data_IF_211957555846
#
_entry.id   IF_211957555846
#
_cell.length_a   1.000
_cell.length_b   1.000
_cell.length_c   1.000
_cell.angle_alpha   90.00
_cell.angle_beta   90.00
_cell.angle_gamma   90.00
#
_symmetry.space_group_name_H-M   'P 1'
#
loop_
_entity.id
_entity.type
_entity.pdbx_description
1 polymer ?
#
# COMPACT_ATOMS: atom_id res chain seq x y z
N UNK A 1 9.56 -6.88 0.57
CA UNK A 1 8.60 -7.99 1.31
C UNK A 1 7.22 -8.32 0.10
N UNK A 2 7.48 -9.34 -0.39
CA UNK A 2 6.12 -9.37 -1.30
C UNK A 2 5.41 -10.41 -0.37
N UNK A 3 3.85 -10.06 -0.81
CA UNK A 3 2.85 -10.96 0.12
C UNK A 3 2.78 -10.82 1.45
N UNK A 4 3.36 -9.57 2.39
CA UNK A 4 2.94 -9.25 3.56
C UNK A 4 2.35 -8.43 3.55
N UNK A 5 1.10 -8.36 4.12
CA UNK A 5 0.34 -7.41 4.60
C UNK A 5 0.68 -6.35 5.35
N UNK A 6 0.89 -4.95 5.52
CA UNK A 6 1.44 -3.84 5.94
C UNK A 6 0.12 -2.85 6.21
N UNK A 7 -0.17 -2.50 7.72
CA UNK A 7 -1.10 -1.43 8.14
C UNK A 7 -0.85 -0.06 7.61
N UNK A 8 -1.54 0.77 7.75
CA UNK A 8 -1.42 2.16 7.22
C UNK A 8 -0.36 2.94 8.74
N UNK A 9 -0.76 2.57 10.06
CA UNK A 9 0.71 2.95 11.14
C UNK A 9 1.76 2.11 10.68
N UNK A 10 2.31 0.81 9.88
CA UNK A 10 3.18 0.52 9.83
C UNK A 10 3.96 0.70 8.40
N UNK A 11 3.06 1.48 7.57
CA UNK A 11 3.75 1.78 6.12
C UNK A 11 3.69 3.02 6.84
N UNK A 12 3.58 3.90 7.55
CA UNK A 12 3.65 5.17 7.94
C UNK A 12 5.02 5.27 9.09
N UNK A 13 4.68 4.43 9.42
CA UNK A 13 6.52 4.20 10.60
C UNK A 13 7.94 3.89 9.89
N UNK A 14 7.34 2.91 8.93
CA UNK A 14 8.52 2.68 7.81
C UNK A 14 9.27 3.32 6.57
N UNK A 15 8.26 4.38 6.44
CA UNK A 15 8.34 5.20 5.33
C UNK A 15 9.05 6.57 5.93
N UNK A 16 8.30 7.45 6.72
CA UNK A 16 8.33 8.22 7.21
C UNK A 16 9.18 8.17 8.87
N UNK A 17 9.20 7.81 9.69
CA UNK A 17 9.69 7.30 10.76
C UNK A 17 8.79 8.25 12.07
N UNK A 18 8.73 7.17 13.36
CA UNK A 18 7.68 7.64 14.33
C UNK A 18 7.84 9.38 14.80
N UNK A 19 9.00 10.12 14.20
CA UNK A 19 8.60 11.55 14.11
C UNK A 19 7.98 12.71 13.47
N UNK A 20 6.93 11.99 12.67
CA UNK A 20 6.12 12.66 11.27
C UNK A 20 4.77 12.43 11.96
N UNK A 21 3.53 13.26 12.34
CA UNK A 21 2.65 13.05 12.92
C UNK A 21 1.80 13.24 10.97
N UNK A 22 1.83 11.93 10.83
CA UNK A 22 1.03 11.74 9.60
C UNK A 22 -0.46 11.16 9.85
N UNK A 23 -1.45 11.63 8.74
CA UNK A 23 -2.65 10.74 9.21
C UNK A 23 -2.33 9.50 8.53
N UNK A 24 -3.42 8.53 8.76
CA UNK A 24 -3.99 7.18 7.85
C UNK A 24 -4.18 7.70 6.66
N UNK A 25 -5.18 8.31 6.34
CA UNK A 25 -5.01 8.96 5.26
C UNK A 25 -4.04 9.50 4.23
N UNK A 26 -3.00 9.94 4.78
CA UNK A 26 -1.98 9.91 3.84
C UNK A 26 -1.37 9.01 3.11
N UNK A 27 -1.17 8.13 3.85
CA UNK A 27 -1.22 6.46 3.40
C UNK A 27 -1.85 6.25 1.90
N UNK A 28 -3.07 6.59 1.74
CA UNK A 28 -3.97 6.37 1.14
C UNK A 28 -3.94 7.11 -0.42
N UNK A 29 -3.39 8.19 -0.01
CA UNK A 29 -3.04 9.33 -1.08
C UNK A 29 -1.81 8.63 -1.99
N UNK A 30 -0.76 8.29 -1.10
CA UNK A 30 0.72 7.96 -1.56
C UNK A 30 -0.12 6.88 -2.24
N UNK A 31 -0.13 5.87 -1.59
CA UNK A 31 -0.57 4.73 -2.98
C UNK A 31 -1.28 4.63 -3.68
N UNK A 32 -2.80 5.40 -3.38
CA UNK A 32 -3.17 6.12 -5.25
C UNK A 32 -2.64 6.66 -5.80
N UNK A 33 -1.38 7.50 -5.92
CA UNK A 33 -0.31 8.21 -6.62
C UNK A 33 0.22 7.18 -6.82
N UNK A 34 1.42 6.31 -6.34
CA UNK A 34 2.23 4.93 -6.75
C UNK A 34 1.23 4.11 -7.34
N UNK A 35 -0.32 3.70 -7.49
CA UNK A 35 -1.08 2.84 -8.32
C UNK A 35 -0.37 3.69 -9.97
N UNK A 36 -0.77 5.25 -9.68
CA UNK A 36 -1.30 5.89 -11.26
C UNK A 36 0.53 6.12 -11.69
N UNK A 37 1.58 6.03 -10.88
CA UNK A 37 2.72 6.13 -11.80
C UNK A 37 2.81 4.74 -11.99
N UNK A 38 2.53 3.52 -11.84
CA UNK A 38 3.34 2.66 -12.37
C UNK A 38 1.82 1.62 -13.17
N UNK A 39 1.10 1.93 -12.89
CA UNK A 39 0.39 1.78 -13.89
C UNK A 39 0.62 1.86 -15.55
N UNK A 40 1.25 2.79 -15.80
CA UNK A 40 2.05 3.17 -17.13
C UNK A 40 2.33 1.90 -17.46
N UNK A 41 3.06 1.16 -16.40
CA UNK A 41 3.60 -0.22 -17.23
C UNK A 41 2.95 -1.15 -16.48
N UNK A 42 1.48 -1.32 -16.85
CA UNK A 42 0.46 -2.23 -16.23
C UNK A 42 1.01 -2.79 -14.60
N UNK A 43 1.40 -2.16 -13.88
CA UNK A 43 1.64 -3.25 -12.61
C UNK A 43 1.31 -2.40 -11.41
N UNK A 44 0.07 -1.79 -11.88
CA UNK A 44 -1.22 -0.87 -10.87
C UNK A 44 -1.58 -1.97 -10.01
N UNK A 45 -1.65 -3.28 -10.50
CA UNK A 45 -2.55 -4.28 -9.90
C UNK A 45 -1.82 -4.89 -8.69
N UNK A 46 -0.44 -4.89 -8.87
CA UNK A 46 0.61 -5.80 -8.30
C UNK A 46 0.37 -4.80 -6.44
N UNK A 47 0.00 -3.25 -6.27
CA UNK A 47 -0.64 -3.21 -5.06
C UNK A 47 -2.06 -3.30 -4.67
N UNK A 48 -2.23 -3.83 -3.80
CA UNK A 48 -3.49 -5.04 -3.22
C UNK A 48 -3.97 -3.82 -2.53
N UNK A 49 -5.52 -3.78 -2.21
CA UNK A 49 -5.81 -3.17 -0.33
C UNK A 49 -6.29 -4.85 -0.52
N UNK A 50 -6.00 -5.05 1.24
CA UNK A 50 -6.69 -5.97 2.31
C UNK A 50 -7.95 -5.37 2.74
N UNK A 51 -8.94 -4.88 2.29
CA UNK A 51 -10.13 -4.65 3.54
C UNK A 51 -9.93 -4.69 5.37
N UNK A 52 -9.78 -3.32 5.77
CA UNK A 52 -9.45 -3.55 7.42
C UNK A 52 -8.45 -3.79 7.75
N UNK A 53 -7.81 -3.95 6.82
CA UNK A 53 -5.97 -4.52 7.43
C UNK A 53 -4.99 -3.53 6.67
N UNK A 54 -4.91 -3.22 5.51
CA UNK A 54 -4.26 -2.26 4.74
C UNK A 54 -3.68 -2.94 3.46
N UNK A 55 -2.06 -2.45 2.85
CA UNK A 55 -1.51 -2.68 1.76
C UNK A 55 -1.01 -3.95 1.53
N UNK A 56 -1.16 -4.73 0.06
CA UNK A 56 -0.05 -5.75 -0.29
C UNK A 56 0.93 -5.75 -1.35
N UNK A 57 1.83 -5.67 -1.87
CA UNK A 57 2.28 -5.98 -3.01
C UNK A 57 2.45 -7.62 -3.22
N UNK A 58 2.07 -7.86 -4.28
CA UNK A 58 2.14 -8.87 -5.15
C UNK A 58 1.66 -9.07 -6.57
N UNK A 59 2.51 -10.21 -6.85
CA UNK A 59 1.98 -10.52 -8.61
C UNK A 59 1.34 -11.47 -8.72
N UNK A 60 1.06 -11.87 -7.82
CA UNK A 60 -0.14 -12.53 -7.62
C UNK A 60 -1.46 -12.02 -7.84
N UNK A 61 -2.83 -12.69 -8.85
CA UNK A 61 -3.83 -12.03 -8.60
C UNK A 61 -4.66 -12.45 -7.10
N UNK A 62 -4.82 -11.15 -6.52
CA UNK A 62 -5.52 -11.82 -5.10
C UNK A 62 -6.99 -11.57 -5.62
N UNK A 63 -7.50 -12.95 -4.89
CA UNK A 63 -8.81 -13.60 -4.58
C UNK A 63 -9.50 -13.25 -3.20
N UNK A 64 -10.08 -11.93 -3.31
CA UNK A 64 -10.66 -12.23 -1.61
C UNK A 64 -11.74 -13.20 -1.94
N UNK A 65 -11.70 -14.08 -0.35
CA UNK A 65 -12.88 -14.76 -0.46
C UNK A 65 -13.45 -13.95 0.53
#
# INVERSE_FOLDING_TARGET
HPDRVYSRPQLLDQVWGGNVYVEDRTVDVHIRRLRKSISIAGHDKMIQTVRGAGYRFSCENFKPE
#
